data_IF_762062582226
#
_entry.id   IF_762062582226
#
_cell.length_a   1.000
_cell.length_b   1.000
_cell.length_c   1.000
_cell.angle_alpha   90.00
_cell.angle_beta   90.00
_cell.angle_gamma   90.00
#
_symmetry.space_group_name_H-M   'P 1'
#
loop_
_entity.id
_entity.type
_entity.pdbx_description
1 polymer ?
#
# COMPACT_ATOMS: atom_id res chain seq x y z
N UNK A 1 -0.02 24.50 -5.83
CA UNK A 1 -0.03 24.16 -4.03
C UNK A 1 -0.76 23.44 -3.92
N UNK A 2 -1.84 23.10 -4.36
CA UNK A 2 -3.11 22.24 -4.58
C UNK A 2 -3.10 20.75 -5.13
N UNK A 3 -2.08 20.89 -5.82
CA UNK A 3 -1.64 19.48 -6.53
C UNK A 3 -0.50 18.69 -5.49
N UNK A 4 0.21 19.28 -4.82
CA UNK A 4 1.51 18.47 -3.68
C UNK A 4 0.49 18.21 -2.47
N UNK A 5 -0.89 18.89 -2.58
CA UNK A 5 -1.72 18.05 -1.43
C UNK A 5 -2.60 17.20 -1.83
N UNK A 6 -3.24 17.23 -2.84
CA UNK A 6 -3.79 16.35 -3.96
C UNK A 6 -2.87 14.44 -3.86
N UNK A 7 -2.12 14.90 -4.20
CA UNK A 7 -0.78 13.96 -4.56
C UNK A 7 -0.47 13.13 -3.20
N UNK A 8 -0.44 13.85 -1.69
CA UNK A 8 -0.38 13.59 -0.87
C UNK A 8 -1.58 12.56 0.19
N UNK A 9 -2.71 12.86 -0.59
CA UNK A 9 -3.54 12.23 0.08
C UNK A 9 -4.15 11.22 -0.80
N UNK A 10 -3.74 11.12 -2.03
CA UNK A 10 -3.90 9.74 -2.82
C UNK A 10 -2.84 8.97 -2.29
N UNK A 11 -1.24 9.12 -2.06
CA UNK A 11 -0.89 8.25 -1.59
C UNK A 11 -1.25 7.74 0.11
N UNK A 12 -1.57 8.95 0.72
CA UNK A 12 -2.72 8.14 2.25
C UNK A 12 -3.28 7.21 2.17
N UNK A 13 -4.14 7.28 0.51
CA UNK A 13 -5.38 6.69 0.40
C UNK A 13 -4.76 5.49 0.38
N UNK A 14 -3.60 5.40 -0.69
CA UNK A 14 -3.24 4.01 -1.59
C UNK A 14 -2.66 3.38 0.16
N UNK A 15 -1.82 3.74 1.03
CA UNK A 15 -1.50 3.31 2.05
C UNK A 15 -2.53 2.61 3.30
N UNK A 16 -3.49 3.40 3.50
CA UNK A 16 -4.45 2.68 3.68
C UNK A 16 -5.61 1.22 3.08
N UNK A 17 -5.01 1.45 2.17
CA UNK A 17 -5.94 0.23 0.65
C UNK A 17 -4.88 -0.14 1.33
N UNK A 18 -3.45 -0.35 0.88
CA UNK A 18 -2.27 -1.59 1.34
C UNK A 18 -2.61 -1.79 2.94
N UNK A 19 -3.13 -1.38 3.99
CA UNK A 19 -2.98 -1.83 5.46
C UNK A 19 -4.66 -2.85 5.48
N UNK A 20 -5.50 -2.13 4.57
CA UNK A 20 -6.96 -3.20 4.59
C UNK A 20 -6.60 -4.47 3.75
N UNK A 21 -5.94 -4.56 2.41
CA UNK A 21 -5.75 -5.54 2.09
C UNK A 21 -4.98 -6.36 2.92
N UNK A 22 -3.80 -5.94 3.50
CA UNK A 22 -3.01 -7.12 4.93
C UNK A 22 -4.20 -7.92 5.38
N UNK A 23 -4.93 -6.93 6.05
CA UNK A 23 -6.24 -7.21 7.03
C UNK A 23 -6.65 -8.38 6.56
N UNK A 24 -7.43 -8.00 5.38
CA UNK A 24 -8.08 -9.27 4.52
C UNK A 24 -7.92 -10.38 4.07
N UNK A 25 -6.52 -10.58 3.51
CA UNK A 25 -5.15 -11.31 3.41
C UNK A 25 -5.40 -12.49 4.75
N UNK A 26 -5.17 -11.52 5.86
CA UNK A 26 -4.70 -12.03 7.07
C UNK A 26 -5.99 -13.07 7.41
N UNK A 27 -7.28 -12.51 7.57
CA UNK A 27 -8.70 -12.89 7.61
C UNK A 27 -8.98 -14.09 6.75
N UNK A 28 -8.48 -14.05 5.84
CA UNK A 28 -8.64 -15.14 5.07
C UNK A 28 -8.12 -16.35 4.87
N UNK A 29 -7.01 -16.06 5.62
CA UNK A 29 -5.84 -17.25 5.84
C UNK A 29 -6.68 -17.85 6.96
N UNK A 30 -6.24 -17.29 7.99
CA UNK A 30 -7.56 -17.71 9.47
C UNK A 30 -8.71 -18.68 8.96
N UNK A 31 -9.54 -18.12 8.23
CA UNK A 31 -11.06 -18.79 7.71
C UNK A 31 -10.27 -19.87 6.77
N UNK A 32 -9.14 -20.39 6.06
CA UNK A 32 -9.35 -21.24 5.52
C UNK A 32 -9.12 -20.99 3.66
N UNK A 33 -9.53 -19.78 3.37
CA UNK A 33 -10.02 -19.43 2.36
C UNK A 33 -8.68 -19.08 1.58
N UNK A 34 -8.12 -19.71 0.83
CA UNK A 34 -6.58 -19.49 0.61
C UNK A 34 -6.52 -18.93 -1.16
N UNK A 35 -7.60 -19.12 -2.02
CA UNK A 35 -7.79 -18.64 -2.88
C UNK A 35 -8.10 -16.90 -2.74
N UNK A 36 -9.06 -16.77 -1.54
CA UNK A 36 -9.04 -15.16 -1.79
C UNK A 36 -7.93 -14.69 -0.72
N UNK A 37 -7.77 -15.11 0.12
CA UNK A 37 -5.92 -14.63 0.67
C UNK A 37 -5.32 -14.14 -0.58
N UNK A 38 -4.91 -15.36 -1.51
CA UNK A 38 -3.85 -15.23 -2.42
C UNK A 38 -4.35 -13.65 -3.58
N UNK A 39 -5.63 -13.86 -3.67
CA UNK A 39 -6.38 -12.56 -4.28
C UNK A 39 -5.78 -11.25 -3.69
N UNK A 40 -6.47 -11.21 -2.29
CA UNK A 40 -5.80 -9.81 -1.68
C UNK A 40 -3.91 -9.53 -1.81
N UNK A 41 -3.59 -10.31 -1.33
CA UNK A 41 -2.57 -10.09 -1.79
C UNK A 41 -1.49 -9.94 -3.46
N UNK A 42 -2.70 -10.45 -4.01
CA UNK A 42 -2.38 -10.10 -5.55
C UNK A 42 -2.54 -8.67 -5.50
N UNK A 43 -4.10 -7.98 -5.16
CA UNK A 43 -3.99 -6.57 -5.06
C UNK A 43 -2.97 -5.53 -4.51
N UNK A 44 -2.22 -6.12 -2.90
CA UNK A 44 -1.54 -5.51 -2.51
C UNK A 44 -0.33 -5.44 -3.39
N UNK A 45 -0.18 -6.04 -3.92
CA UNK A 45 1.19 -5.88 -5.01
C UNK A 45 0.81 -5.19 -6.05
N UNK A 46 0.12 -4.86 -6.27
CA UNK A 46 -0.72 -3.86 -7.60
C UNK A 46 -0.54 -3.06 -6.50
N UNK A 47 -0.94 -2.74 -5.72
CA UNK A 47 -0.99 -0.62 -5.11
C UNK A 47 0.66 -0.59 -4.49
N UNK A 48 0.88 -1.44 -4.06
CA UNK A 48 2.47 -1.47 -3.93
C UNK A 48 3.32 -1.03 -5.29
N UNK A 49 3.00 -1.50 -5.97
CA UNK A 49 4.02 -1.39 -7.41
C UNK A 49 3.65 -0.04 -7.59
N UNK A 50 1.96 0.47 -7.91
CA UNK A 50 1.81 1.98 -8.25
C UNK A 50 2.10 3.16 -7.37
N UNK A 51 2.84 2.88 -6.38
CA UNK A 51 3.49 4.07 -5.47
C UNK A 51 4.03 5.15 -6.58
N UNK A 52 3.97 6.13 -5.82
CA UNK A 52 4.84 6.95 -6.92
C UNK A 52 6.07 7.36 -6.40
N UNK A 53 7.02 7.74 -7.22
CA UNK A 53 8.15 7.86 -7.20
C UNK A 53 8.53 8.70 -5.75
N UNK A 54 7.56 9.74 -6.17
CA UNK A 54 7.96 10.64 -4.52
C UNK A 54 7.63 10.48 -3.32
N UNK A 55 6.50 9.23 -3.43
CA UNK A 55 6.22 8.40 -2.33
C UNK A 55 7.45 7.78 -1.61
N UNK A 56 7.96 6.81 -3.16
CA UNK A 56 8.89 6.11 -3.07
C UNK A 56 10.54 6.58 -1.76
N UNK A 57 10.93 7.91 -2.29
CA UNK A 57 11.34 9.11 -1.80
C UNK A 57 11.05 9.33 -0.31
N UNK A 58 9.85 9.47 0.22
CA UNK A 58 10.00 9.90 1.05
C UNK A 58 10.03 8.60 2.43
N UNK A 59 9.23 7.68 1.65
CA UNK A 59 9.37 6.70 2.89
C UNK A 59 11.29 5.75 2.73
N UNK A 60 11.89 6.47 1.53
CA UNK A 60 13.08 6.12 1.79
C UNK A 60 14.35 6.78 2.89
N UNK A 61 13.74 7.97 2.48
CA UNK A 61 13.74 9.27 3.92
C UNK A 61 14.04 8.72 5.01
N UNK A 62 12.44 8.77 5.58
CA UNK A 62 12.05 8.09 6.72
C UNK A 62 12.45 6.64 7.71
N UNK A 63 13.20 6.32 6.26
CA UNK A 63 13.78 4.74 6.82
C UNK A 63 15.52 4.85 6.87
N UNK A 64 16.21 6.37 6.30
CA UNK A 64 17.11 6.53 6.91
C UNK A 64 17.84 5.79 5.47
N UNK A 65 17.15 5.83 4.19
CA UNK A 65 17.79 4.75 2.83
C UNK A 65 18.23 5.84 2.27
N UNK A 66 17.88 7.16 2.16
CA UNK A 66 18.20 8.06 1.14
C UNK A 66 18.72 9.49 2.16
N UNK A 67 19.10 10.09 2.05
CA UNK A 67 20.05 11.55 2.75
C UNK A 67 18.92 12.42 2.58
#
# INVERSE_FOLDING_TARGET
>A
MLTRLADRLADFQRERRIADLRREAQSAITDGHKSLAHAYWALMRQEIAARSPAQIDRMERARGLQP
#
